data_IF_415511029917
#
_entry.id   IF_415511029917
#
_cell.length_a   1.000
_cell.length_b   1.000
_cell.length_c   1.000
_cell.angle_alpha   90.00
_cell.angle_beta   90.00
_cell.angle_gamma   90.00
#
_symmetry.space_group_name_H-M   'P 1'
#
loop_
_entity.id
_entity.type
_entity.pdbx_description
1 polymer ?
#
# COMPACT_ATOMS: atom_id res chain seq x y z
N UNK A 1 -6.57 -13.69 3.58
CA UNK A 1 -7.31 -13.01 2.24
C UNK A 1 -8.87 -13.03 2.67
N UNK A 2 -9.22 -11.75 2.70
CA UNK A 2 -10.74 -11.60 3.60
C UNK A 2 -11.74 -11.20 2.23
N UNK A 3 -11.38 -11.85 0.70
CA UNK A 3 -12.23 -11.53 -0.37
C UNK A 3 -12.19 -13.65 -0.94
N UNK A 4 -13.24 -13.83 -0.77
CA UNK A 4 -14.70 -13.09 -0.98
C UNK A 4 -15.97 -12.86 0.40
N UNK A 5 -15.16 -13.16 1.25
CA UNK A 5 -16.11 -13.29 2.98
C UNK A 5 -16.36 -11.93 2.60
N UNK A 6 -15.35 -11.26 2.69
CA UNK A 6 -16.07 -9.98 3.45
C UNK A 6 -15.72 -9.35 4.77
N UNK A 7 -15.01 -9.83 5.27
CA UNK A 7 -14.62 -10.25 6.90
C UNK A 7 -14.12 -8.67 6.88
N UNK A 8 -14.64 -7.90 8.00
CA UNK A 8 -13.54 -7.13 8.82
C UNK A 8 -12.40 -7.23 9.76
N UNK A 9 -11.87 -6.66 9.71
CA UNK A 9 -10.82 -7.11 11.04
C UNK A 9 -9.90 -5.69 11.17
N UNK A 10 -8.94 -5.65 12.02
CA UNK A 10 -8.64 -4.40 12.95
C UNK A 10 -7.00 -4.44 12.52
N UNK A 11 -6.65 -3.77 11.24
CA UNK A 11 -4.90 -4.12 10.34
C UNK A 11 -4.27 -2.73 10.87
N UNK A 12 -3.06 -3.05 11.92
CA UNK A 12 -2.04 -1.80 11.99
C UNK A 12 -1.20 -1.60 10.29
N UNK A 13 -1.23 -0.22 10.17
CA UNK A 13 -0.54 0.11 9.27
C UNK A 13 -0.03 1.40 9.20
N UNK A 14 1.34 1.43 8.56
CA UNK A 14 2.10 3.18 9.30
C UNK A 14 2.38 3.20 7.48
N UNK A 15 2.19 4.47 6.94
CA UNK A 15 3.11 5.20 5.83
C UNK A 15 3.78 6.16 6.09
N UNK A 16 4.59 6.06 5.30
CA UNK A 16 5.88 7.28 5.79
C UNK A 16 5.99 8.03 3.93
N UNK A 17 6.20 9.34 4.39
CA UNK A 17 6.49 9.81 2.69
C UNK A 17 8.19 10.05 2.28
N UNK A 18 8.34 9.65 1.05
CA UNK A 18 10.24 9.43 1.14
C UNK A 18 10.34 10.16 -0.12
N UNK A 19 9.02 10.92 -0.97
CA UNK A 19 9.49 12.17 -1.74
C UNK A 19 7.94 12.73 -2.17
N UNK A 20 7.96 13.57 -3.11
CA UNK A 20 6.42 13.75 -3.67
C UNK A 20 5.53 13.17 -4.06
N UNK A 21 5.98 12.17 -4.69
CA UNK A 21 5.07 10.84 -5.74
C UNK A 21 5.30 9.56 -5.25
N UNK A 22 5.73 9.41 -3.86
CA UNK A 22 7.00 8.01 -3.49
C UNK A 22 6.32 7.77 -1.88
N UNK A 23 5.71 6.61 -1.16
CA UNK A 23 4.98 6.24 0.25
C UNK A 23 5.64 5.02 0.47
N UNK A 24 6.35 5.24 1.47
CA UNK A 24 6.22 3.55 1.97
C UNK A 24 5.09 3.19 2.97
N UNK A 25 4.75 2.21 2.34
CA UNK A 25 3.55 1.49 3.37
C UNK A 25 4.09 -0.05 4.19
N UNK A 26 3.87 -0.01 5.18
CA UNK A 26 4.45 -1.09 6.51
C UNK A 26 2.92 -1.82 6.91
N UNK A 27 3.23 -2.53 7.07
CA UNK A 27 2.37 -3.68 7.59
C UNK A 27 2.24 -4.28 9.05
N UNK A 28 1.83 -3.17 9.96
CA UNK A 28 2.46 -3.33 11.46
C UNK A 28 2.26 -4.98 12.26
N UNK A 29 1.74 -5.69 11.52
CA UNK A 29 1.53 -7.18 11.64
C UNK A 29 1.96 -7.78 11.04
N UNK A 30 3.17 -7.70 10.15
CA UNK A 30 4.08 -8.53 9.56
C UNK A 30 5.09 -7.55 8.92
N UNK A 31 6.28 -8.78 8.44
CA UNK A 31 7.62 -7.55 7.76
C UNK A 31 7.26 -7.46 6.65
N UNK A 32 5.87 -6.98 6.19
CA UNK A 32 5.29 -6.50 4.50
C UNK A 32 5.62 -4.99 4.95
N UNK A 33 7.00 -4.65 3.83
CA UNK A 33 6.42 -3.12 2.95
C UNK A 33 6.74 -3.14 1.45
N UNK A 34 6.31 -2.06 1.53
CA UNK A 34 6.38 -1.55 -0.44
C UNK A 34 6.26 -0.04 -0.33
N UNK A 35 7.14 0.31 -1.36
CA UNK A 35 7.51 1.54 -1.63
C UNK A 35 6.51 2.09 -2.89
N UNK A 36 5.49 2.47 -2.82
CA UNK A 36 4.23 2.96 -3.76
C UNK A 36 4.51 4.13 -4.36
N UNK A 37 4.97 3.75 -5.60
CA UNK A 37 4.37 5.49 -6.70
C UNK A 37 2.79 5.66 -6.61
N UNK A 38 3.12 6.99 -6.47
CA UNK A 38 1.42 7.57 -6.66
C UNK A 38 1.49 8.41 -7.82
N UNK A 39 0.61 9.09 -7.97
CA UNK A 39 0.31 10.12 -9.49
C UNK A 39 -0.06 11.81 -8.31
N UNK A 40 0.17 12.86 -8.99
CA UNK A 40 -0.37 13.73 -8.22
C UNK A 40 -1.62 14.43 -7.27
N UNK A 41 -2.53 13.11 -7.93
CA UNK A 41 -3.91 12.80 -7.13
C UNK A 41 -3.53 12.25 -5.74
N UNK A 42 -2.71 11.23 -5.47
CA UNK A 42 -1.90 10.44 -4.37
C UNK A 42 -2.37 8.98 -5.20
N UNK A 43 -3.17 8.93 -6.34
CA UNK A 43 -3.03 7.14 -6.68
C UNK A 43 -2.16 6.74 -7.05
N UNK A 44 -2.55 5.46 -6.91
CA UNK A 44 -1.22 4.44 -6.79
C UNK A 44 -1.01 3.54 -8.16
N UNK A 45 0.18 4.51 -8.71
CA UNK A 45 0.40 4.13 -10.20
C UNK A 45 1.62 2.76 -10.26
N UNK A 46 2.32 2.57 -8.72
CA UNK A 46 2.69 1.08 -9.08
C UNK A 46 2.91 0.90 -7.34
N UNK A 47 2.41 -0.74 -7.46
CA UNK A 47 2.65 -1.53 -6.34
C UNK A 47 3.72 -2.02 -6.80
N UNK A 48 4.85 -2.10 -6.37
CA UNK A 48 5.91 -3.45 -6.70
C UNK A 48 5.14 -5.00 -6.15
N UNK A 49 5.29 -5.65 -7.14
CA UNK A 49 5.32 -7.35 -6.90
C UNK A 49 3.82 -7.11 -7.10
N UNK A 50 2.77 -6.06 -6.75
CA UNK A 50 1.32 -6.29 -6.70
C UNK A 50 0.39 -6.24 -7.84
N UNK A 51 0.50 -5.00 -7.69
CA UNK A 51 -0.16 -4.16 -8.94
C UNK A 51 0.56 -3.07 -10.04
N UNK A 52 -0.19 -3.07 -11.02
CA UNK A 52 0.53 -1.42 -12.02
C UNK A 52 -0.94 -1.12 -12.68
N UNK A 53 -1.46 0.46 -12.53
CA UNK A 53 -1.72 0.82 -13.13
C UNK A 53 -1.99 0.40 -14.52
N UNK A 54 -2.98 0.65 -15.42
CA UNK A 54 -3.41 -0.09 -16.87
C UNK A 54 -3.01 1.09 -17.70
#
# INVERSE_FOLDING_TARGET
>A
MWIPELKVEKAGQAYTRLAMNAYRFESLGSDFRADLRVDDDGLVELYPGLFKRA
#
